data_IF_058502476253
#
_entry.id   IF_058502476253
#
_cell.length_a   1.000
_cell.length_b   1.000
_cell.length_c   1.000
_cell.angle_alpha   90.00
_cell.angle_beta   90.00
_cell.angle_gamma   90.00
#
_symmetry.space_group_name_H-M   'P 1'
#
loop_
_entity.id
_entity.type
_entity.pdbx_description
1 polymer ?
#
# COMPACT_ATOMS: atom_id res chain seq x y z
N UNK A 1 7.74 4.85 -5.25
CA UNK A 1 7.30 5.43 -3.92
C UNK A 1 7.23 6.84 -4.55
N UNK A 2 6.88 8.02 -3.90
CA UNK A 2 6.69 9.34 -4.43
C UNK A 2 6.70 10.16 -3.44
N UNK A 3 7.63 11.49 -3.29
CA UNK A 3 7.55 12.54 -2.30
C UNK A 3 6.97 13.55 -2.81
N UNK A 4 5.89 13.39 -1.29
CA UNK A 4 4.93 14.77 -0.93
C UNK A 4 5.77 16.10 -1.13
N UNK A 5 6.47 16.16 0.24
CA UNK A 5 7.19 17.35 0.87
C UNK A 5 8.44 16.63 1.18
N UNK A 6 9.20 17.58 1.86
CA UNK A 6 10.04 17.28 3.17
C UNK A 6 9.40 16.41 4.35
N UNK A 7 10.29 14.98 4.47
CA UNK A 7 9.88 14.13 5.55
C UNK A 7 8.23 13.41 5.33
N UNK A 8 7.36 13.69 4.15
CA UNK A 8 6.46 13.51 3.96
C UNK A 8 6.29 12.19 1.90
N UNK A 9 6.10 10.92 2.53
CA UNK A 9 6.18 10.36 1.24
C UNK A 9 4.33 9.34 1.17
N UNK A 10 4.56 9.26 -0.25
CA UNK A 10 3.46 8.33 -0.69
C UNK A 10 4.02 6.90 -1.17
N UNK A 11 3.79 6.26 -0.34
CA UNK A 11 4.54 4.46 -0.61
C UNK A 11 2.86 3.60 -1.35
N UNK A 12 3.01 3.21 -2.06
CA UNK A 12 2.13 2.21 -2.83
C UNK A 12 2.07 1.37 -2.84
N UNK A 13 1.18 0.60 -2.25
CA UNK A 13 1.13 -0.67 -1.77
C UNK A 13 -0.12 -1.55 -2.58
N UNK A 14 -0.13 -2.75 -3.31
CA UNK A 14 -1.13 -3.71 -4.41
C UNK A 14 -1.20 -4.68 -3.46
N UNK A 15 -2.31 -4.78 -2.57
CA UNK A 15 -2.38 -5.93 -2.14
C UNK A 15 -3.77 -7.41 -2.51
N UNK A 16 -3.79 -7.99 -2.73
CA UNK A 16 -4.67 -9.33 -3.07
C UNK A 16 -5.67 -9.20 -1.77
N UNK A 17 -6.78 -9.41 -1.39
CA UNK A 17 -7.73 -9.29 -0.24
C UNK A 17 -8.34 -10.36 -0.87
N UNK A 18 -8.31 -11.18 -0.15
CA UNK A 18 -9.11 -12.83 -0.06
C UNK A 18 -10.02 -12.77 1.43
N UNK A 19 -11.46 -13.18 1.04
CA UNK A 19 -12.41 -13.48 2.22
C UNK A 19 -12.72 -14.57 1.77
N UNK A 20 -12.86 -15.57 3.14
CA UNK A 20 -13.21 -16.68 3.32
C UNK A 20 -14.34 -17.07 4.58
N UNK A 21 -15.10 -18.12 3.82
CA UNK A 21 -15.93 -18.38 4.52
C UNK A 21 -16.12 -20.32 4.73
N UNK A 22 -15.97 -20.58 6.17
CA UNK A 22 -15.60 -21.96 6.30
C UNK A 22 -14.55 -22.37 5.37
N UNK A 23 -13.88 -21.55 5.34
CA UNK A 23 -12.24 -21.92 4.73
C UNK A 23 -12.27 -22.10 3.36
N UNK A 24 -13.63 -21.88 2.74
CA UNK A 24 -13.78 -21.28 1.26
C UNK A 24 -13.85 -20.00 0.73
N UNK A 25 -12.63 -19.84 0.19
CA UNK A 25 -12.55 -17.93 -0.81
C UNK A 25 -13.50 -17.51 -1.52
N UNK A 26 -14.61 -17.00 -0.78
CA UNK A 26 -15.39 -16.44 -1.53
C UNK A 26 -15.60 -15.45 -2.42
N UNK A 27 -14.29 -14.52 -2.04
CA UNK A 27 -13.69 -13.13 -2.73
C UNK A 27 -12.37 -12.91 -2.91
N UNK A 28 -12.09 -12.77 -4.25
CA UNK A 28 -10.79 -12.01 -4.51
C UNK A 28 -10.54 -10.89 -5.05
N UNK A 29 -10.00 -9.99 -4.35
CA UNK A 29 -10.14 -8.77 -4.75
C UNK A 29 -8.77 -8.02 -4.64
N UNK A 30 -8.05 -7.54 -5.91
CA UNK A 30 -7.15 -6.62 -5.65
C UNK A 30 -7.33 -5.14 -5.13
N UNK A 31 -6.54 -4.54 -4.67
CA UNK A 31 -6.58 -3.36 -3.46
C UNK A 31 -5.15 -2.35 -3.78
N UNK A 32 -5.06 -1.25 -4.16
CA UNK A 32 -4.31 -0.15 -3.98
C UNK A 32 -3.91 0.67 -2.79
N UNK A 33 -3.48 0.85 -2.11
CA UNK A 33 -3.42 1.83 -1.09
C UNK A 33 -2.07 2.69 -0.74
N UNK A 34 -2.47 4.02 -1.51
CA UNK A 34 -1.67 4.84 -1.40
C UNK A 34 -1.30 5.46 0.21
N UNK A 35 -0.72 4.69 0.76
CA UNK A 35 -0.07 5.11 2.15
C UNK A 35 0.43 6.18 2.06
N UNK A 36 -0.09 7.13 3.61
CA UNK A 36 0.80 8.71 3.62
C UNK A 36 1.80 7.88 4.91
N UNK A 37 3.10 8.31 4.43
CA UNK A 37 4.41 7.94 5.28
C UNK A 37 4.83 9.53 5.67
N UNK A 38 4.65 9.26 7.28
CA UNK A 38 5.57 10.51 7.45
C UNK A 38 7.21 10.17 8.78
N UNK A 39 7.41 11.49 8.61
CA UNK A 39 8.58 11.32 9.60
C UNK A 39 8.26 11.24 11.11
N UNK A 40 8.45 10.32 12.08
CA UNK A 40 7.86 10.23 13.38
C UNK A 40 9.04 9.90 14.25
N UNK A 41 10.28 10.41 14.59
CA UNK A 41 11.15 10.32 14.84
C UNK A 41 11.16 10.27 16.43
N UNK A 42 10.21 9.66 17.38
CA UNK A 42 10.50 9.12 18.54
C UNK A 42 11.71 8.53 19.19
N UNK A 43 11.22 7.96 20.14
CA UNK A 43 12.38 7.05 21.27
C UNK A 43 12.62 5.94 19.92
N UNK A 44 13.65 5.67 19.41
CA UNK A 44 14.12 4.76 19.20
C UNK A 44 14.17 3.37 19.33
N UNK A 45 13.86 3.39 20.28
CA UNK A 45 13.34 1.75 21.45
C UNK A 45 11.80 1.48 20.87
N UNK A 46 11.30 2.43 21.04
CA UNK A 46 9.91 2.56 20.54
C UNK A 46 9.35 2.32 18.93
N UNK A 47 10.30 3.30 17.88
CA UNK A 47 10.07 3.00 17.06
C UNK A 47 11.17 2.89 16.11
N UNK A 48 11.96 2.33 16.06
CA UNK A 48 13.34 1.73 15.18
C UNK A 48 13.28 2.41 14.13
N UNK A 49 12.18 3.23 12.94
CA UNK A 49 11.99 3.25 11.44
C UNK A 49 12.08 4.92 11.57
N UNK A 50 11.89 5.71 13.16
CA UNK A 50 11.71 6.85 12.91
C UNK A 50 10.35 7.30 12.43
N UNK A 51 9.66 6.61 11.88
CA UNK A 51 8.46 6.87 10.51
C UNK A 51 6.78 6.56 11.04
N UNK A 52 6.08 6.79 10.34
CA UNK A 52 4.92 6.68 10.96
C UNK A 52 3.89 6.64 9.72
N UNK A 53 2.74 5.29 9.70
CA UNK A 53 1.19 5.88 8.77
C UNK A 53 0.40 6.25 9.58
N UNK A 54 0.73 8.02 8.69
CA UNK A 54 -0.23 8.95 9.12
C UNK A 54 -2.12 8.77 8.29
N UNK A 55 -2.16 7.78 7.50
CA UNK A 55 -3.63 8.16 6.64
C UNK A 55 -3.11 7.37 5.14
N UNK A 56 -4.32 7.92 4.49
CA UNK A 56 -3.54 7.76 2.84
C UNK A 56 -3.70 8.83 2.43
N UNK A 57 -2.86 8.80 1.15
CA UNK A 57 -2.99 9.83 0.35
C UNK A 57 -3.98 10.21 -0.65
N UNK A 58 -4.32 11.31 -1.51
CA UNK A 58 -5.19 11.10 -2.66
C UNK A 58 -6.78 10.91 -2.15
N UNK A 59 -7.53 9.92 -2.58
CA UNK A 59 -8.85 9.46 -2.21
C UNK A 59 -9.24 8.08 -1.73
N UNK A 60 -7.56 8.10 -1.29
CA UNK A 60 -7.59 6.42 -0.47
C UNK A 60 -7.74 5.15 -0.87
N UNK A 61 -7.87 4.00 -0.31
CA UNK A 61 -8.10 2.41 -0.96
C UNK A 61 -8.86 2.25 -2.17
N UNK A 62 -8.03 2.08 -3.22
CA UNK A 62 -8.84 1.89 -4.21
C UNK A 62 -9.05 0.23 -5.43
N UNK A 63 -9.82 -0.44 -5.60
CA UNK A 63 -9.93 -1.68 -6.04
C UNK A 63 -9.28 -1.46 -7.61
N UNK A 64 -7.92 -2.08 -7.80
CA UNK A 64 -7.44 -2.23 -8.68
C UNK A 64 -8.55 -3.03 -10.06
N UNK A 65 -8.65 -2.69 -11.52
CA UNK A 65 -9.26 -3.20 -12.45
C UNK A 65 -8.27 -3.96 -13.00
N UNK A 66 -8.52 -5.38 -13.33
CA UNK A 66 -8.59 -6.07 -14.13
C UNK A 66 -6.79 -6.12 -15.25
N UNK A 67 -7.13 -4.93 -15.76
CA UNK A 67 -6.06 -4.38 -16.73
C UNK A 67 -4.93 -4.15 -16.26
N UNK A 68 -5.02 -2.78 -14.96
CA UNK A 68 -3.95 -2.61 -13.95
C UNK A 68 -3.13 -4.03 -13.64
N UNK A 69 -4.09 -4.71 -12.95
CA UNK A 69 -3.44 -6.24 -12.80
C UNK A 69 -2.47 -6.83 -13.47
N UNK A 70 -2.53 -6.48 -14.78
CA UNK A 70 -1.90 -7.27 -15.91
C UNK A 70 -0.33 -6.50 -16.15
N UNK A 71 -0.27 -5.41 -16.34
CA UNK A 71 0.44 -4.04 -16.20
C UNK A 71 1.52 -3.87 -15.36
N UNK A 72 0.59 -4.42 -13.69
CA UNK A 72 1.74 -4.55 -12.84
C UNK A 72 2.72 -6.07 -12.50
N UNK A 73 1.66 -7.40 -13.42
CA UNK A 73 2.52 -8.59 -13.31
C UNK A 73 3.61 -7.98 -14.22
N UNK A 74 3.42 -7.64 -15.44
CA UNK A 74 4.55 -7.56 -16.65
C UNK A 74 5.83 -6.80 -16.26
N UNK A 75 5.47 -5.62 -15.50
CA UNK A 75 6.76 -4.45 -15.02
C UNK A 75 7.45 -5.14 -13.60
N UNK A 76 7.02 -6.25 -13.16
CA UNK A 76 7.54 -7.01 -11.72
C UNK A 76 8.39 -8.10 -12.95
N UNK A 77 7.93 -8.78 -13.77
CA UNK A 77 8.74 -9.61 -14.71
C UNK A 77 9.85 -9.52 -15.51
N UNK A 78 9.66 -8.01 -15.49
CA UNK A 78 10.78 -6.86 -16.62
C UNK A 78 11.66 -6.93 -16.11
N UNK A 79 12.06 -7.33 -14.41
CA UNK A 79 12.97 -6.40 -12.76
C UNK A 79 14.01 -6.90 -12.35
#
# INVERSE_FOLDING_TARGET
VDVLKQDVWVVWLDLDLYESVKGMTVKKTAIRYPLRVVRHAVDLEANPWGLALDGFAAEGPRRLSEAELTEEIDRKDQG
#
